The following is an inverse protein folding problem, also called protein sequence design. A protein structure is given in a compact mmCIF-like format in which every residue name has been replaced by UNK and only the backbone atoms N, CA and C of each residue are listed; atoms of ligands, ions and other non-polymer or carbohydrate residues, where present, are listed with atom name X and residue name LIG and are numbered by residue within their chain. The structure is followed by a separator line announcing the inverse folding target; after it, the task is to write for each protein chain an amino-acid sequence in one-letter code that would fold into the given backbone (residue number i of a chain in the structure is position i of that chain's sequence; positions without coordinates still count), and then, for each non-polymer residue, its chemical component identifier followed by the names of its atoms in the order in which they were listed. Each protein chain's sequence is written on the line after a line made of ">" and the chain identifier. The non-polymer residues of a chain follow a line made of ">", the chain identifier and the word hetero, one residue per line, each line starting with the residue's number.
data_IF_739352462805
#
_entry.id   IF_739352462805
#
_cell.length_a   1.000
_cell.length_b   1.000
_cell.length_c   1.000
_cell.angle_alpha   90.00
_cell.angle_beta   90.00
_cell.angle_gamma   90.00
#
_symmetry.space_group_name_H-M   'P 1'
#
loop_
_entity.id
_entity.type
_entity.pdbx_description
1 polymer ?
#
# COMPACT_ATOMS: atom_id res chain seq x y z
N UNK A 1 21.63 18.23 -13.66
CA UNK A 1 22.88 17.14 -14.14
C UNK A 1 22.33 15.74 -13.91
N UNK A 2 22.16 15.24 -14.81
CA UNK A 2 21.51 14.00 -15.37
C UNK A 2 22.54 12.86 -15.04
N UNK A 3 21.62 11.63 -14.05
CA UNK A 3 22.60 10.88 -13.11
C UNK A 3 21.64 9.73 -12.94
N UNK A 4 21.02 9.25 -14.40
CA UNK A 4 20.16 8.11 -14.31
C UNK A 4 20.46 7.85 -16.15
N UNK A 5 20.04 6.85 -16.45
CA UNK A 5 19.83 6.28 -18.14
C UNK A 5 18.30 6.87 -18.55
N UNK A 6 18.77 7.57 -20.00
CA UNK A 6 17.30 7.59 -20.68
C UNK A 6 16.76 6.27 -21.06
N UNK A 7 15.22 6.44 -21.22
CA UNK A 7 14.59 5.05 -21.47
C UNK A 7 13.55 5.67 -22.09
N UNK A 8 13.90 5.91 -23.78
CA UNK A 8 13.26 6.28 -24.83
C UNK A 8 11.63 5.08 -24.97
N UNK A 9 11.30 4.22 -24.32
CA UNK A 9 9.63 3.78 -23.88
C UNK A 9 9.31 4.15 -22.33
N UNK A 10 9.48 5.45 -22.33
CA UNK A 10 9.01 5.49 -21.49
C UNK A 10 7.83 6.30 -21.47
N UNK A 11 6.23 5.83 -20.74
CA UNK A 11 5.10 6.03 -20.87
C UNK A 11 4.69 7.36 -19.45
N UNK A 12 3.67 7.92 -19.90
CA UNK A 12 2.87 8.23 -18.12
C UNK A 12 2.03 7.69 -17.43
N UNK A 13 2.50 7.56 -17.05
CA UNK A 13 1.42 6.80 -15.58
C UNK A 13 0.26 7.19 -15.68
N UNK A 14 -1.21 6.14 -16.06
CA UNK A 14 -2.83 6.39 -16.53
C UNK A 14 -3.37 5.86 -14.95
N UNK A 15 -4.03 7.03 -14.86
CA UNK A 15 -5.38 6.33 -13.91
C UNK A 15 -6.50 6.09 -14.68
N UNK A 16 -7.65 5.62 -14.13
CA UNK A 16 -8.83 5.26 -14.91
C UNK A 16 -9.79 5.19 -13.00
N UNK A 17 -10.51 5.51 -13.03
CA UNK A 17 -11.55 5.46 -11.77
C UNK A 17 -12.85 5.32 -12.24
N UNK A 18 -13.53 4.32 -11.54
CA UNK A 18 -15.17 4.52 -11.44
C UNK A 18 -15.51 4.77 -10.23
N UNK A 19 -16.38 5.61 -10.03
CA UNK A 19 -17.46 5.65 -8.44
C UNK A 19 -18.26 5.64 -9.23
N UNK A 20 -19.50 5.12 -7.83
CA UNK A 20 -20.64 5.12 -7.69
C UNK A 20 -21.20 5.39 -6.24
N UNK A 21 -22.07 5.95 -6.65
CA UNK A 21 -22.49 6.78 -5.18
C UNK A 21 -23.87 7.04 -5.06
N UNK A 22 -24.64 6.82 -3.73
CA UNK A 22 -25.95 6.80 -3.25
C UNK A 22 -26.26 7.80 -2.20
N UNK A 23 -26.52 8.65 -2.40
CA UNK A 23 -27.35 9.87 -1.54
C UNK A 23 -28.98 9.61 -0.74
N UNK A 24 -29.19 9.56 0.32
CA UNK A 24 -30.08 9.26 0.61
C UNK A 24 -31.12 9.74 1.73
N UNK A 25 -31.80 10.46 2.19
CA UNK A 25 -32.65 11.28 3.34
C UNK A 25 -33.67 10.20 3.87
N UNK A 26 -33.85 9.73 5.06
CA UNK A 26 -34.69 9.43 5.40
C UNK A 26 -35.62 9.56 6.81
N UNK A 27 -36.63 9.14 7.11
CA UNK A 27 -37.28 9.55 8.71
C UNK A 27 -37.33 11.24 8.60
N UNK A 28 -37.87 12.21 7.65
CA UNK A 28 -38.40 13.53 7.69
C UNK A 28 -36.96 14.14 7.59
N UNK A 29 -35.71 13.59 7.20
CA UNK A 29 -34.46 14.36 7.84
C UNK A 29 -33.81 13.99 9.09
N UNK A 30 -34.51 13.05 9.45
CA UNK A 30 -33.87 12.45 10.80
C UNK A 30 -32.24 11.26 10.48
N UNK A 31 -32.48 10.56 9.38
CA UNK A 31 -31.35 10.11 8.79
C UNK A 31 -31.14 9.95 7.72
N UNK A 32 -30.15 10.69 7.64
CA UNK A 32 -29.16 10.98 5.67
C UNK A 32 -27.66 10.46 5.83
N UNK A 33 -27.23 9.97 4.99
CA UNK A 33 -25.98 9.24 4.43
C UNK A 33 -25.73 9.31 2.81
N UNK A 34 -24.61 9.01 2.81
CA UNK A 34 -23.94 8.53 1.39
C UNK A 34 -23.36 7.45 1.53
N UNK A 35 -23.39 6.26 1.03
CA UNK A 35 -22.91 5.13 0.55
C UNK A 35 -22.63 4.97 -0.51
N UNK A 36 -20.97 4.93 -0.71
CA UNK A 36 -19.98 4.96 -1.96
C UNK A 36 -19.49 4.07 -2.28
N UNK A 37 -19.13 3.35 -3.45
CA UNK A 37 -18.29 2.43 -4.23
C UNK A 37 -17.30 2.85 -5.26
N UNK A 38 -16.54 2.76 -5.10
CA UNK A 38 -15.03 3.04 -6.15
C UNK A 38 -14.33 1.69 -6.45
N UNK A 39 -13.79 1.74 -8.10
CA UNK A 39 -12.80 0.59 -8.31
C UNK A 39 -11.63 1.80 -9.21
N UNK A 40 -10.55 2.23 -8.39
CA UNK A 40 -9.77 2.63 -9.02
C UNK A 40 -8.59 1.94 -10.10
N UNK A 41 -8.00 2.11 -10.85
CA UNK A 41 -6.47 1.53 -11.53
C UNK A 41 -5.64 2.58 -11.90
N UNK A 42 -4.69 2.07 -11.28
CA UNK A 42 -3.17 2.95 -12.19
C UNK A 42 -2.77 1.86 -12.85
N UNK A 43 -2.25 2.17 -13.93
CA UNK A 43 -1.18 1.40 -14.97
C UNK A 43 -0.01 2.09 -15.23
N UNK A 44 1.39 1.46 -15.70
CA UNK A 44 2.30 2.18 -15.92
C UNK A 44 2.90 3.03 -15.19
N UNK A 45 2.78 2.15 -13.98
CA UNK A 45 3.29 3.05 -12.42
C UNK A 45 5.43 3.56 -13.00
N UNK A 46 5.26 4.53 -12.51
CA UNK A 46 7.22 4.90 -12.73
C UNK A 46 7.98 4.43 -11.49
N UNK A 47 8.55 3.72 -11.66
CA UNK A 47 9.70 3.20 -10.71
C UNK A 47 11.01 3.22 -11.51
N UNK A 48 11.89 3.77 -10.37
CA UNK A 48 13.24 3.87 -11.10
C UNK A 48 14.14 2.79 -10.20
N UNK A 49 14.43 1.63 -10.90
CA UNK A 49 15.22 0.48 -10.60
C UNK A 49 17.09 0.61 -11.11
N UNK A 50 17.42 -0.19 -10.72
CA UNK A 50 18.53 -0.70 -10.57
C UNK A 50 19.07 -1.42 -12.19
N UNK A 51 20.49 -0.92 -13.01
CA UNK A 51 20.57 -1.19 -14.14
C UNK A 51 22.26 -1.73 -14.29
N UNK A 52 22.68 -2.75 -14.30
CA UNK A 52 24.11 -3.51 -14.64
C UNK A 52 24.74 -2.04 -15.27
N UNK A 53 25.96 -1.90 -14.75
CA UNK A 53 27.22 -0.92 -15.53
C UNK A 53 28.34 -2.09 -15.74
N UNK A 54 28.68 -2.39 -17.15
CA UNK A 54 28.14 -1.67 -18.03
C UNK A 54 27.04 -3.07 -18.85
N UNK A 55 26.05 -2.89 -19.30
CA UNK A 55 26.61 -1.93 -21.07
C UNK A 55 25.73 -0.49 -20.52
N UNK A 56 25.48 -0.24 -19.43
CA UNK A 56 25.14 0.82 -19.32
C UNK A 56 25.76 2.70 -18.48
N UNK A 57 25.34 3.09 -18.64
CA UNK A 57 26.17 4.15 -18.18
C UNK A 57 26.03 5.29 -16.82
N UNK A 58 24.95 5.16 -16.58
CA UNK A 58 24.35 5.06 -14.83
C UNK A 58 24.32 3.33 -14.40
N UNK A 59 23.93 3.32 -13.02
CA UNK A 59 23.17 2.53 -12.49
C UNK A 59 22.07 2.10 -12.34
N UNK A 60 21.21 3.14 -12.83
CA UNK A 60 19.57 3.40 -12.92
C UNK A 60 19.02 4.14 -13.72
N UNK A 61 17.61 3.47 -14.05
CA UNK A 61 16.90 3.76 -15.08
C UNK A 61 15.73 3.91 -14.41
N UNK A 62 14.60 5.27 -15.14
CA UNK A 62 13.14 5.07 -15.29
C UNK A 62 12.24 4.04 -15.92
N UNK A 63 11.58 3.65 -15.46
CA UNK A 63 11.24 2.73 -16.55
C UNK A 63 9.34 2.87 -15.67
N UNK A 64 8.36 2.20 -16.74
CA UNK A 64 6.82 1.59 -16.63
C UNK A 64 7.21 0.12 -15.82
N UNK A 65 6.38 0.03 -14.62
CA UNK A 65 6.69 -1.12 -13.87
C UNK A 65 5.74 -1.32 -13.27
N UNK A 66 4.62 -1.98 -13.13
CA UNK A 66 3.44 -2.30 -12.53
C UNK A 66 2.43 -1.42 -12.45
N UNK A 67 1.24 -1.97 -12.26
CA UNK A 67 -0.20 -1.63 -12.04
C UNK A 67 -0.39 -2.37 -10.94
N UNK A 68 -1.42 -1.06 -10.45
CA UNK A 68 -2.15 -1.46 -9.26
C UNK A 68 -3.79 -0.96 -9.11
N UNK A 69 -4.53 -2.18 -8.38
CA UNK A 69 -5.70 -1.46 -8.53
C UNK A 69 -6.01 -1.77 -6.49
N UNK A 70 -6.98 -0.29 -6.25
CA UNK A 70 -7.31 -0.29 -5.05
C UNK A 70 -8.75 0.41 -5.42
N UNK A 71 -10.09 -0.80 -4.40
CA UNK A 71 -11.43 -0.85 -4.86
C UNK A 71 -11.82 -0.38 -2.99
N UNK A 72 -12.50 0.54 -2.98
CA UNK A 72 -13.19 1.15 -1.82
C UNK A 72 -14.76 0.61 -1.54
N UNK A 73 -15.49 1.32 0.02
CA UNK A 73 -16.93 1.20 -0.35
C UNK A 73 -16.63 2.42 1.09
N UNK A 74 -17.27 3.63 1.21
CA UNK A 74 -17.26 4.47 1.89
C UNK A 74 -19.19 5.01 2.32
N UNK A 75 -18.78 5.39 3.44
CA UNK A 75 -20.45 5.22 3.96
C UNK A 75 -20.25 6.18 5.23
N UNK A 76 -20.93 7.43 4.81
CA UNK A 76 -21.39 8.58 5.50
C UNK A 76 -22.87 8.63 6.22
N UNK A 77 -22.90 8.50 7.44
CA UNK A 77 -24.09 8.48 8.10
C UNK A 77 -24.48 9.97 9.20
N UNK A 78 -25.35 10.77 8.69
CA UNK A 78 -25.66 11.82 9.85
C UNK A 78 -27.42 11.49 10.38
N UNK A 79 -26.99 11.43 11.54
CA UNK A 79 -28.44 10.76 12.12
C UNK A 79 -28.76 11.79 13.31
N UNK A 80 -30.17 12.56 13.44
CA UNK A 80 -30.78 13.52 14.32
C UNK A 80 -31.11 12.50 15.56
N UNK A 81 -30.31 12.30 16.59
CA UNK A 81 -30.74 11.04 17.73
C UNK A 81 -32.09 12.08 18.34
N UNK A 82 -31.75 12.91 18.83
CA UNK A 82 -33.00 13.79 19.52
C UNK A 82 -33.17 14.86 18.85
N UNK A 83 -34.08 15.08 19.01
CA UNK A 83 -34.97 16.45 18.54
C UNK A 83 -36.24 17.14 18.77
N UNK A 84 -35.94 18.06 20.09
CA UNK A 84 -36.36 18.39 20.95
C UNK A 84 -36.08 19.96 21.36
N UNK A 85 -37.60 20.58 21.35
CA UNK A 85 -37.40 22.00 21.46
C UNK A 85 -35.90 23.09 22.26
N UNK A 86 -35.66 22.31 23.50
CA UNK A 86 -34.53 22.97 24.30
C UNK A 86 -33.20 21.88 23.85
N UNK A 87 -33.16 20.71 23.21
CA UNK A 87 -32.37 20.03 23.11
C UNK A 87 -32.48 19.22 22.17
N UNK A 88 -31.41 19.12 21.47
CA UNK A 88 -30.75 18.60 19.85
C UNK A 88 -29.94 18.05 20.16
N UNK A 89 -29.58 16.66 20.00
CA UNK A 89 -28.29 15.75 19.28
C UNK A 89 -28.34 15.29 18.01
N UNK A 90 -27.14 15.28 17.34
CA UNK A 90 -26.81 14.99 15.76
C UNK A 90 -25.89 14.27 16.12
N UNK A 91 -25.47 13.03 15.02
CA UNK A 91 -24.37 11.87 15.96
C UNK A 91 -23.92 12.14 14.30
N UNK A 92 -22.52 12.15 13.46
CA UNK A 92 -22.17 11.68 12.00
C UNK A 92 -21.54 10.16 12.69
N UNK A 93 -21.29 9.49 11.48
CA UNK A 93 -20.87 8.05 11.56
C UNK A 93 -19.98 7.92 10.13
N UNK A 94 -18.89 8.04 10.21
CA UNK A 94 -17.56 7.72 9.12
C UNK A 94 -17.41 6.16 8.66
N UNK A 95 -17.66 5.43 8.23
CA UNK A 95 -16.90 4.13 7.92
C UNK A 95 -16.45 4.05 7.04
N UNK A 96 -15.37 3.60 6.42
CA UNK A 96 -14.21 3.24 5.60
C UNK A 96 -13.91 1.95 5.62
N UNK A 97 -13.74 1.12 3.95
CA UNK A 97 -13.08 -0.34 3.98
C UNK A 97 -12.43 0.15 2.38
N UNK A 98 -10.84 -0.03 2.25
CA UNK A 98 -10.59 -0.45 1.47
C UNK A 98 -9.13 -1.72 1.38
N UNK A 99 -9.32 -2.19 -0.07
CA UNK A 99 -8.40 -2.86 -0.45
C UNK A 99 -7.58 -2.38 -1.59
N UNK A 100 -6.16 -2.55 -1.55
CA UNK A 100 -5.08 -1.97 -2.70
C UNK A 100 -4.54 -3.54 -2.79
N UNK A 101 -4.35 -3.03 -4.19
CA UNK A 101 -3.07 -4.74 -4.18
C UNK A 101 -2.46 -4.20 -5.53
N UNK A 102 -1.05 -4.64 -5.67
CA UNK A 102 -0.36 -4.79 -7.04
C UNK A 102 -0.82 -5.70 -7.43
N UNK A 103 -1.33 -5.34 -8.67
CA UNK A 103 -1.60 -6.62 -10.23
C UNK A 103 -0.78 -6.90 -11.16
N UNK A 104 0.51 -6.15 -11.38
CA UNK A 104 1.53 -5.88 -11.67
C UNK A 104 2.55 -5.54 -11.07
N UNK A 105 3.86 -6.38 -11.62
CA UNK A 105 4.73 -5.57 -10.97
C UNK A 105 6.13 -5.78 -11.84
N UNK A 106 5.94 -6.52 -13.36
CA UNK A 106 6.98 -6.14 -13.93
C UNK A 106 6.67 -5.83 -15.70
N UNK A 107 7.91 -5.52 -16.27
CA UNK A 107 7.07 -4.99 -17.12
C UNK A 107 8.45 -5.86 -18.40
N UNK A 108 8.57 -5.52 -19.87
CA UNK A 108 8.79 -6.05 -20.90
C UNK A 108 10.82 -6.14 -20.58
N UNK A 109 11.12 -5.10 -20.16
CA UNK A 109 12.19 -4.23 -20.18
C UNK A 109 13.16 -4.91 -18.44
N UNK A 110 12.05 -5.04 -17.29
CA UNK A 110 12.89 -5.29 -16.01
C UNK A 110 11.30 -6.30 -15.70
N UNK A 111 11.95 -7.49 -15.41
CA UNK A 111 11.09 -8.77 -14.76
C UNK A 111 11.61 -8.82 -12.83
N UNK A 112 10.56 -8.38 -12.18
CA UNK A 112 10.67 -8.48 -10.57
C UNK A 112 9.34 -9.23 -9.98
N UNK A 113 9.36 -10.10 -9.34
CA UNK A 113 8.54 -10.43 -8.33
C UNK A 113 8.32 -9.87 -7.43
N UNK A 114 9.29 -8.94 -6.68
CA UNK A 114 9.06 -8.39 -5.46
C UNK A 114 10.32 -7.12 -5.42
N UNK A 115 9.65 -6.14 -4.73
CA UNK A 115 10.92 -4.82 -4.94
C UNK A 115 10.51 -4.31 -2.94
N UNK A 116 12.04 -4.24 -2.73
CA UNK A 116 12.42 -4.24 -0.95
C UNK A 116 12.38 -2.45 -1.00
N UNK A 117 11.86 -2.30 0.06
CA UNK A 117 11.53 -0.82 0.49
C UNK A 117 11.57 -0.55 2.15
N UNK A 118 11.69 0.92 1.82
CA UNK A 118 11.21 1.19 3.43
C UNK A 118 12.69 0.87 4.22
N UNK A 119 13.60 2.01 4.29
CA UNK A 119 15.10 1.91 5.37
C UNK A 119 14.20 2.41 6.67
N UNK A 120 13.78 1.93 7.24
CA UNK A 120 13.86 2.71 9.41
C UNK A 120 15.35 3.25 9.36
N UNK A 121 15.60 3.97 9.21
CA UNK A 121 16.84 4.85 9.72
C UNK A 121 16.75 4.37 11.14
N UNK A 122 16.93 3.27 11.64
CA UNK A 122 17.22 3.01 13.45
C UNK A 122 18.72 3.26 13.38
N UNK A 123 19.19 3.50 14.49
CA UNK A 123 20.71 3.42 15.08
C UNK A 123 21.25 2.40 14.87
N UNK A 124 21.83 1.90 14.35
CA UNK A 124 22.74 0.21 14.51
C UNK A 124 22.17 -0.26 13.44
N UNK A 125 21.02 0.17 12.44
CA UNK A 125 20.03 -1.07 11.62
C UNK A 125 20.37 -0.45 10.20
N UNK A 126 21.30 0.25 9.80
CA UNK A 126 21.17 0.53 8.16
C UNK A 126 21.11 -0.69 7.78
N UNK A 127 20.58 -0.25 6.48
CA UNK A 127 20.24 -1.66 5.10
C UNK A 127 19.59 -2.83 5.36
N UNK A 128 18.86 -2.50 6.00
CA UNK A 128 17.69 -3.03 6.11
C UNK A 128 16.57 -2.62 5.35
N UNK A 129 15.67 -3.16 4.70
CA UNK A 129 14.72 -2.83 4.31
C UNK A 129 13.53 -3.56 5.20
N UNK A 130 12.08 -2.93 5.33
CA UNK A 130 11.18 -2.82 6.32
C UNK A 130 10.03 -3.32 5.48
N UNK A 131 9.83 -2.89 4.38
CA UNK A 131 8.69 -3.30 3.77
C UNK A 131 8.94 -3.56 1.93
N UNK A 132 7.85 -4.15 1.64
CA UNK A 132 7.88 -5.24 0.75
C UNK A 132 6.92 -4.97 -0.59
N UNK A 133 7.07 -5.04 -1.61
CA UNK A 133 6.04 -4.74 -2.80
C UNK A 133 5.79 -6.05 -3.64
N UNK A 134 4.91 -6.08 -3.35
CA UNK A 134 4.55 -7.84 -4.32
C UNK A 134 3.43 -7.46 -5.22
N UNK A 135 3.60 -9.00 -5.95
CA UNK A 135 2.20 -9.16 -6.76
C UNK A 135 1.30 -9.55 -6.06
N UNK A 136 -0.16 -9.22 -6.20
CA UNK A 136 -1.26 -9.64 -4.88
C UNK A 136 -1.50 -9.07 -3.57
N UNK A 137 -0.37 -8.75 -3.37
CA UNK A 137 -0.19 -7.76 -2.10
C UNK A 137 -0.70 -5.96 -1.93
N UNK A 138 -1.06 -5.98 -1.25
CA UNK A 138 -1.24 -4.88 -0.71
C UNK A 138 0.88 -3.59 -0.37
N UNK A 139 -0.20 -2.00 -1.21
CA UNK A 139 1.23 -1.59 -1.11
C UNK A 139 1.38 -1.38 0.31
N UNK A 140 2.62 -1.37 0.88
CA UNK A 140 3.33 -1.29 2.50
C UNK A 140 2.91 -1.66 3.28
N UNK A 141 3.42 -3.25 2.52
CA UNK A 141 2.94 -4.28 3.25
C UNK A 141 4.67 -4.49 4.05
N UNK A 142 4.43 -4.53 5.47
CA UNK A 142 5.92 -4.88 6.19
C UNK A 142 6.28 -6.22 6.03
N UNK A 143 7.72 -6.32 6.20
CA UNK A 143 8.43 -7.26 5.68
C UNK A 143 9.62 -7.64 6.43
N UNK A 144 9.30 -7.89 7.93
CA UNK A 144 10.13 -8.05 8.92
C UNK A 144 10.46 -9.11 9.63
N UNK A 145 10.88 -9.20 10.22
CA UNK A 145 11.48 -10.87 11.75
C UNK A 145 9.94 -10.94 12.49
N UNK A 146 9.30 -11.71 12.48
CA UNK A 146 7.67 -11.86 13.21
C UNK A 146 8.15 -11.91 14.71
N UNK A 147 8.22 -10.96 15.73
CA UNK A 147 9.01 -11.26 17.31
C UNK A 147 7.20 -11.93 18.09
N UNK A 148 7.95 -12.72 18.38
CA UNK A 148 6.90 -14.35 19.26
C UNK A 148 7.07 -13.70 20.81
N UNK A 149 7.98 -12.55 21.17
CA UNK A 149 8.12 -12.03 22.64
C UNK A 149 9.31 -11.95 22.68
N UNK A 150 9.78 -11.97 24.60
CA UNK A 150 10.66 -12.01 25.17
C UNK A 150 10.93 -12.67 26.06
N UNK A 151 12.08 -13.59 25.62
CA UNK A 151 12.62 -14.69 26.53
C UNK A 151 12.90 -13.95 28.37
N UNK A 152 13.14 -15.29 28.98
CA UNK A 152 13.76 -14.68 30.59
C UNK A 152 14.40 -13.85 30.83
N UNK A 153 15.40 -14.05 29.45
CA UNK A 153 16.80 -13.25 30.00
C UNK A 153 16.41 -11.85 28.98
N UNK A 154 15.14 -11.35 28.49
CA UNK A 154 15.18 -9.80 28.17
C UNK A 154 15.53 -10.40 26.70
N UNK A 155 15.64 -10.93 25.95
CA UNK A 155 15.69 -10.84 24.67
C UNK A 155 14.76 -11.07 23.71
N UNK A 156 14.25 -10.89 22.31
CA UNK A 156 13.57 -10.91 21.49
C UNK A 156 13.47 -12.37 21.32
N UNK A 157 12.41 -12.56 20.95
CA UNK A 157 12.42 -14.06 20.29
C UNK A 157 11.72 -13.91 19.14
N UNK A 158 12.12 -14.76 17.77
CA UNK A 158 11.88 -14.43 16.54
C UNK A 158 11.27 -16.04 15.93
N UNK A 159 9.99 -15.43 15.03
CA UNK A 159 9.39 -16.84 14.62
C UNK A 159 10.40 -17.52 13.68
N UNK A 160 11.07 -18.27 13.87
CA UNK A 160 11.32 -19.70 12.67
C UNK A 160 11.00 -20.05 11.67
N UNK A 161 10.13 -19.07 10.36
CA UNK A 161 9.11 -19.22 9.26
C UNK A 161 9.43 -20.52 8.67
N UNK A 162 10.91 -20.85 8.16
CA UNK A 162 11.15 -21.61 7.35
C UNK A 162 11.59 -22.61 7.81
N UNK A 163 11.72 -22.75 9.38
CA UNK A 163 11.95 -24.15 10.08
C UNK A 163 12.89 -25.02 10.30
N UNK A 164 14.48 -23.82 9.38
CA UNK A 164 15.45 -24.48 9.72
C UNK A 164 16.03 -24.71 10.97
N UNK A 165 15.51 -23.47 12.07
CA UNK A 165 16.71 -23.66 13.38
C UNK A 165 17.74 -22.88 13.63
N UNK A 166 17.36 -21.97 12.54
CA UNK A 166 18.09 -20.71 12.55
C UNK A 166 17.15 -19.32 12.21
N UNK A 167 17.68 -18.63 13.05
CA UNK A 167 16.97 -17.19 12.67
C UNK A 167 17.98 -16.46 11.83
N UNK A 168 17.07 -15.82 10.51
CA UNK A 168 17.89 -15.09 9.54
C UNK A 168 17.17 -14.30 8.78
N UNK A 169 17.65 -13.77 7.57
CA UNK A 169 16.48 -12.97 6.76
C UNK A 169 15.64 -13.52 6.07
N UNK A 170 15.39 -14.92 6.05
CA UNK A 170 14.96 -16.18 4.89
C UNK A 170 13.42 -16.37 5.80
N UNK A 171 13.26 -15.51 7.27
CA UNK A 171 12.26 -15.99 7.97
C UNK A 171 11.63 -14.65 8.29
N UNK A 172 12.02 -13.72 7.66
CA UNK A 172 10.68 -12.24 7.11
C UNK A 172 9.40 -12.72 6.53
N UNK A 173 8.86 -11.78 7.03
CA UNK A 173 7.31 -12.25 6.46
C UNK A 173 6.79 -11.19 6.39
#
# INVERSE_FOLDING_TARGET
>A
KINQNANPDLKWESTAMLNVGVDFTLFNGRLGGTLEWYDKRTSDMLYTYSVPTPPYVYGSMMANVGDMSNKGIELLLNIGVIRKKDFNWNMSVNLSHNKNEITKLSSEIYTTNRIYTGDPWIRGGSGTTSHVIEEGRPVGQFFMLKCNGIDENGKYVFEDVNGDGQISEDDRT
#
